data_IF_389077977614
#
_entry.id   IF_389077977614
#
_cell.length_a   1.000
_cell.length_b   1.000
_cell.length_c   1.000
_cell.angle_alpha   90.00
_cell.angle_beta   90.00
_cell.angle_gamma   90.00
#
_symmetry.space_group_name_H-M   'P 1'
#
loop_
_entity.id
_entity.type
_entity.pdbx_description
1 polymer ?
#
# COMPACT_ATOMS: atom_id res chain seq x y z
N UNK A 1 -23.38 -9.57 -1.26
CA UNK A 1 -22.99 -10.24 -0.05
C UNK A 1 -23.18 -9.09 1.10
N UNK A 2 -24.00 -9.84 2.55
CA UNK A 2 -23.97 -8.86 3.56
C UNK A 2 -22.74 -8.26 3.97
N UNK A 3 -22.72 -7.07 4.29
CA UNK A 3 -21.38 -6.58 4.77
C UNK A 3 -21.50 -6.92 6.30
N UNK A 4 -20.80 -7.55 6.75
CA UNK A 4 -20.40 -8.08 8.40
C UNK A 4 -19.39 -6.69 9.14
N UNK A 5 -20.28 -5.96 9.75
CA UNK A 5 -19.46 -4.88 10.02
C UNK A 5 -18.80 -5.09 11.62
N UNK A 6 -19.11 -6.56 12.00
CA UNK A 6 -18.11 -7.03 12.92
C UNK A 6 -16.80 -7.37 12.66
N UNK A 7 -16.36 -7.67 11.44
CA UNK A 7 -15.20 -7.85 10.78
C UNK A 7 -14.08 -7.10 10.36
N UNK A 8 -14.60 -5.53 10.45
CA UNK A 8 -13.77 -4.59 10.60
C UNK A 8 -12.17 -4.07 11.30
N UNK A 9 -11.45 -4.40 11.34
CA UNK A 9 -10.44 -3.76 12.61
C UNK A 9 -10.79 -2.27 13.19
N UNK A 10 -10.78 -2.27 14.44
CA UNK A 10 -10.78 -1.52 15.15
C UNK A 10 -9.78 -0.08 14.74
N UNK A 11 -8.50 -0.37 14.02
CA UNK A 11 -7.66 0.83 13.25
C UNK A 11 -8.18 1.15 12.25
N UNK A 12 -9.24 -0.13 11.50
CA UNK A 12 -9.61 1.10 9.64
C UNK A 12 -10.82 1.99 10.95
N UNK A 13 -11.18 1.11 11.55
CA UNK A 13 -12.37 2.29 11.91
C UNK A 13 -11.87 3.24 12.74
N UNK A 14 -10.82 3.27 13.18
CA UNK A 14 -10.45 4.35 13.98
C UNK A 14 -10.13 5.31 12.52
N UNK A 15 -9.00 5.21 11.94
CA UNK A 15 -8.46 5.92 10.82
C UNK A 15 -9.28 6.67 10.29
N UNK A 16 -10.62 5.97 8.96
CA UNK A 16 -11.95 6.48 8.74
C UNK A 16 -12.36 7.31 10.12
N UNK A 17 -12.48 7.16 11.14
CA UNK A 17 -13.53 8.08 12.02
C UNK A 17 -12.55 9.24 11.97
N UNK A 18 -10.84 9.29 12.06
CA UNK A 18 -9.81 10.22 12.28
C UNK A 18 -10.12 10.91 10.73
N UNK A 19 -10.31 10.55 9.67
CA UNK A 19 -10.68 11.29 8.25
C UNK A 19 -11.62 11.83 8.12
N UNK A 20 -12.55 11.75 8.78
CA UNK A 20 -13.64 12.59 8.83
C UNK A 20 -13.65 13.08 10.04
N UNK A 21 -13.29 13.12 10.86
CA UNK A 21 -13.24 13.69 11.98
C UNK A 21 -11.90 15.70 11.66
N UNK A 22 -10.58 15.10 10.82
CA UNK A 22 -10.47 15.68 10.36
C UNK A 22 -11.23 16.34 9.09
N UNK A 23 -12.03 16.14 8.19
CA UNK A 23 -12.76 16.67 7.08
C UNK A 23 -14.28 17.31 8.06
N UNK A 24 -14.58 17.05 9.17
CA UNK A 24 -15.52 18.21 9.69
C UNK A 24 -15.01 18.99 10.48
N UNK A 25 -13.50 19.60 10.84
CA UNK A 25 -13.45 20.60 11.26
C UNK A 25 -12.53 21.45 10.29
N UNK A 26 -12.32 20.88 8.94
CA UNK A 26 -11.35 21.46 7.91
C UNK A 26 -12.63 22.66 7.63
N UNK A 27 -13.58 22.52 7.41
CA UNK A 27 -15.13 23.95 7.48
C UNK A 27 -14.85 25.03 8.57
N UNK A 28 -14.55 25.34 8.94
CA UNK A 28 -14.47 25.92 10.34
C UNK A 28 -13.62 26.85 10.20
N UNK A 29 -13.87 28.00 9.68
CA UNK A 29 -12.68 29.58 9.66
C UNK A 29 -11.65 29.96 10.55
N UNK A 30 -11.86 29.01 11.83
CA UNK A 30 -10.69 29.46 12.78
C UNK A 30 -9.18 28.65 12.25
N UNK A 31 -9.04 28.03 11.36
CA UNK A 31 -8.03 27.49 10.93
C UNK A 31 -7.09 28.06 11.12
N UNK A 32 -6.79 28.86 9.90
CA UNK A 32 -5.45 30.18 9.68
C UNK A 32 -6.47 31.41 10.04
N UNK A 33 -5.51 32.06 11.19
CA UNK A 33 -6.37 33.46 11.68
C UNK A 33 -5.27 34.43 11.57
N UNK A 34 -5.76 35.67 11.30
CA UNK A 34 -5.02 37.19 11.31
C UNK A 34 -5.59 37.24 12.70
N UNK A 35 -4.88 38.05 13.28
CA UNK A 35 -5.20 38.90 14.35
C UNK A 35 -5.02 40.38 14.14
N UNK A 36 -5.93 40.99 14.15
CA UNK A 36 -6.21 42.83 13.99
C UNK A 36 -5.93 43.27 15.35
N UNK A 37 -5.93 42.58 16.43
CA UNK A 37 -5.68 43.51 17.71
C UNK A 37 -6.94 43.98 18.43
N UNK A 38 -7.51 45.18 18.84
CA UNK A 38 -8.36 45.68 19.16
C UNK A 38 -10.02 45.24 17.76
N UNK A 39 -9.83 45.02 17.13
CA UNK A 39 -10.50 44.66 15.57
C UNK A 39 -10.80 43.44 15.97
N UNK A 40 -10.52 42.61 16.31
CA UNK A 40 -10.82 41.51 16.89
C UNK A 40 -9.93 40.27 15.71
N UNK A 41 -10.14 39.36 15.48
CA UNK A 41 -9.94 38.08 14.64
C UNK A 41 -10.54 37.97 13.62
N UNK A 42 -9.71 37.92 12.04
CA UNK A 42 -10.56 37.27 10.93
C UNK A 42 -9.46 35.89 10.50
N UNK A 43 -10.27 35.19 10.01
CA UNK A 43 -10.07 33.76 9.63
C UNK A 43 -10.40 33.06 8.47
N UNK A 44 -9.38 31.99 8.16
CA UNK A 44 -9.59 31.36 7.33
C UNK A 44 -9.95 29.88 7.17
N UNK A 45 -10.48 29.10 6.68
CA UNK A 45 -10.91 27.40 6.52
C UNK A 45 -10.05 26.95 6.14
N UNK A 46 -9.58 25.33 6.30
CA UNK A 46 -8.24 24.24 5.26
C UNK A 46 -8.51 24.41 4.18
N UNK A 47 -9.78 24.87 3.61
CA UNK A 47 -10.13 24.71 2.16
C UNK A 47 -9.79 26.16 0.98
N UNK A 48 -8.33 26.62 2.00
CA UNK A 48 -7.69 27.98 1.26
C UNK A 48 -6.57 27.81 0.66
N UNK A 49 -5.88 28.11 -0.04
CA UNK A 49 -4.20 27.91 -0.13
C UNK A 49 -4.33 26.65 -0.32
N UNK A 50 -2.89 26.36 -0.73
CA UNK A 50 -2.39 24.81 -0.59
C UNK A 50 -3.28 23.68 0.53
N UNK A 51 -3.18 24.55 1.32
CA UNK A 51 -4.12 23.37 2.62
C UNK A 51 -5.13 22.78 2.04
N UNK A 52 -6.70 23.31 0.89
CA UNK A 52 -6.84 22.87 0.06
C UNK A 52 -6.83 21.83 -0.68
N UNK A 53 -5.69 21.52 -1.55
CA UNK A 53 -5.15 20.96 -1.92
C UNK A 53 -4.53 19.27 -0.87
N UNK A 54 -4.13 19.54 0.32
CA UNK A 54 -3.51 19.08 1.40
C UNK A 54 -5.01 18.53 1.58
N UNK A 55 -6.36 19.17 1.92
CA UNK A 55 -7.47 18.08 2.36
C UNK A 55 -7.95 17.36 1.49
N UNK A 56 -7.66 17.36 -0.16
CA UNK A 56 -7.98 16.61 -0.91
C UNK A 56 -7.48 15.63 -0.95
N UNK A 57 -6.13 15.91 -0.80
CA UNK A 57 -5.19 14.42 -0.11
C UNK A 57 -5.81 13.33 0.96
N UNK A 58 -6.26 14.19 2.11
CA UNK A 58 -6.67 13.69 3.58
C UNK A 58 -8.24 12.61 2.89
N UNK A 59 -9.11 13.22 1.89
CA UNK A 59 -10.17 12.57 1.31
C UNK A 59 -9.84 11.73 0.69
N UNK A 60 -8.85 11.46 -0.66
CA UNK A 60 -8.51 10.56 -1.48
C UNK A 60 -7.84 9.22 -0.74
N UNK A 61 -6.83 9.79 0.49
CA UNK A 61 -6.57 9.03 1.12
C UNK A 61 -7.26 7.92 2.48
N UNK A 62 -8.65 8.79 2.40
CA UNK A 62 -9.97 8.61 3.08
C UNK A 62 -10.47 7.38 2.45
N UNK A 63 -10.69 7.63 1.18
CA UNK A 63 -11.43 6.98 0.10
C UNK A 63 -11.06 5.87 -0.16
N UNK A 64 -9.48 5.71 -0.53
CA UNK A 64 -8.84 4.87 -0.64
C UNK A 64 -8.88 3.40 0.40
N UNK A 65 -8.91 4.22 1.57
CA UNK A 65 -8.97 3.03 3.12
C UNK A 65 -10.30 2.85 2.55
N UNK A 66 -10.90 3.67 2.42
CA UNK A 66 -12.71 3.05 2.53
C UNK A 66 -12.81 1.79 1.51
N UNK A 67 -12.45 2.14 0.29
CA UNK A 67 -12.15 0.93 -0.90
C UNK A 67 -11.53 -0.77 -0.53
N UNK A 68 -10.29 0.09 0.79
CA UNK A 68 -9.63 -1.31 0.98
C UNK A 68 -10.15 -1.85 2.03
N UNK A 69 -11.31 -1.70 2.91
CA UNK A 69 -11.93 -1.59 3.61
C UNK A 69 -13.18 -2.97 3.73
N UNK A 70 -13.97 -1.95 2.39
CA UNK A 70 -14.77 -2.50 2.29
C UNK A 70 -15.10 -2.97 0.25
N UNK A 71 -14.50 -3.10 -0.30
CA UNK A 71 -14.29 -2.87 -1.47
C UNK A 71 -12.52 -4.14 -2.07
N UNK A 72 -12.07 -5.05 -1.09
CA UNK A 72 -10.23 -4.78 -1.66
C UNK A 72 -10.21 -5.47 -2.81
N UNK A 73 -11.30 -6.20 -3.06
CA UNK A 73 -11.15 -7.36 -3.97
C UNK A 73 -11.32 -6.79 -5.50
N UNK A 74 -11.33 -5.48 -5.30
CA UNK A 74 -11.53 -4.16 -6.88
C UNK A 74 -10.29 -4.05 -7.02
N UNK A 75 -9.24 -3.81 -5.97
CA UNK A 75 -8.10 -3.12 -6.26
C UNK A 75 -6.82 -4.54 -6.80
N UNK A 76 -6.28 -3.87 -7.85
CA UNK A 76 -4.72 -4.64 -7.94
C UNK A 76 -4.07 -5.04 -6.56
N UNK A 77 -3.81 -6.77 -6.76
CA UNK A 77 -3.16 -7.23 -5.51
C UNK A 77 -1.48 -6.25 -5.56
N UNK A 78 -0.66 -6.41 -6.65
CA UNK A 78 0.72 -6.05 -6.83
C UNK A 78 0.96 -4.94 -6.27
N UNK A 79 -0.14 -4.01 -5.67
CA UNK A 79 0.33 -2.71 -5.17
C UNK A 79 0.27 -2.59 -3.97
N UNK A 80 1.37 -2.30 -3.27
CA UNK A 80 1.73 -1.63 -1.98
C UNK A 80 0.82 -0.46 -1.24
N UNK A 81 -0.33 -1.19 -1.40
CA UNK A 81 -1.51 0.13 -0.94
C UNK A 81 -1.51 0.67 0.68
N UNK A 82 -0.92 0.01 1.60
CA UNK A 82 -0.40 0.54 2.47
C UNK A 82 0.35 1.77 2.63
N UNK A 83 1.25 1.58 1.99
CA UNK A 83 2.61 2.42 1.90
C UNK A 83 2.17 3.44 1.12
N UNK A 84 1.18 3.49 0.05
CA UNK A 84 0.89 4.44 -0.41
C UNK A 84 -0.53 5.57 0.46
N UNK A 85 -1.17 5.02 0.86
CA UNK A 85 -1.79 5.61 2.02
C UNK A 85 -1.25 6.41 3.18
N UNK A 86 -0.52 6.12 3.86
CA UNK A 86 0.72 6.49 4.71
C UNK A 86 1.39 7.36 4.27
N UNK A 87 1.75 7.29 2.98
CA UNK A 87 2.67 8.93 2.27
C UNK A 87 2.06 9.43 1.61
N UNK A 88 0.43 9.83 0.96
CA UNK A 88 -0.81 10.40 1.04
C UNK A 88 -0.69 11.06 1.90
N UNK A 89 -1.55 10.45 3.18
CA UNK A 89 -1.42 11.21 4.74
C UNK A 89 -0.89 11.63 5.07
N UNK A 90 0.59 11.75 4.96
CA UNK A 90 1.51 11.81 5.88
C UNK A 90 1.83 13.44 5.17
N UNK A 91 2.34 13.52 3.53
CA UNK A 91 1.90 14.66 2.83
C UNK A 91 1.19 15.50 3.23
N UNK A 92 -0.39 14.86 2.89
CA UNK A 92 -1.64 16.27 3.64
C UNK A 92 -1.00 16.96 4.95
N UNK A 93 -0.85 15.77 5.55
CA UNK A 93 -0.53 16.35 7.45
C UNK A 93 0.33 17.65 7.07
N UNK A 94 1.32 17.37 6.46
CA UNK A 94 2.55 17.97 6.70
C UNK A 94 1.99 19.13 5.61
N UNK A 95 1.17 19.38 4.75
CA UNK A 95 0.89 20.72 4.13
C UNK A 95 -0.39 21.08 5.28
N UNK A 96 -0.86 20.46 5.58
CA UNK A 96 -2.08 20.96 7.16
C UNK A 96 -0.98 21.54 8.09
N UNK A 97 -0.26 21.56 8.41
CA UNK A 97 0.60 21.72 9.33
C UNK A 97 1.40 23.40 9.25
N UNK A 98 1.67 23.20 8.08
CA UNK A 98 2.32 24.64 7.28
C UNK A 98 1.73 25.27 7.17
N UNK A 99 0.50 24.84 6.55
CA UNK A 99 -0.54 26.53 5.86
C UNK A 99 -0.53 27.27 6.71
N UNK A 100 -0.60 27.26 8.07
CA UNK A 100 -1.13 28.57 8.89
C UNK A 100 0.72 29.11 9.68
N UNK A 101 1.31 28.57 9.59
CA UNK A 101 2.52 28.99 10.23
C UNK A 101 3.62 29.62 9.12
N UNK A 102 3.23 29.30 7.47
CA UNK A 102 3.71 30.09 6.53
C UNK A 102 2.73 31.14 6.32
N UNK A 103 1.62 31.27 7.13
CA UNK A 103 0.76 32.32 6.40
C UNK A 103 1.32 33.67 6.45
N UNK A 104 2.32 34.48 6.73
CA UNK A 104 3.40 35.67 6.74
C UNK A 104 2.86 36.51 8.45
N UNK A 105 3.51 37.29 8.40
CA UNK A 105 3.69 38.40 9.56
C UNK A 105 2.10 38.65 10.11
N UNK A 106 2.02 38.39 11.50
CA UNK A 106 0.33 38.22 12.03
C UNK A 106 -0.58 37.43 11.84
N UNK A 107 -0.41 36.28 10.96
CA UNK A 107 -1.15 34.88 10.65
C UNK A 107 -0.71 33.71 11.31
N UNK A 108 -1.84 33.28 12.18
CA UNK A 108 -1.37 32.26 13.14
C UNK A 108 -2.26 30.91 12.90
N UNK A 109 -2.28 29.49 13.72
CA UNK A 109 -3.09 28.56 13.67
C UNK A 109 -4.64 29.13 14.60
N UNK A 110 -5.56 28.58 14.09
CA UNK A 110 -6.99 29.07 14.88
C UNK A 110 -7.15 27.51 15.67
N UNK A 111 -8.14 27.64 16.58
CA UNK A 111 -8.48 26.40 17.36
C UNK A 111 -8.99 25.51 16.59
N UNK A 112 -9.63 25.24 15.27
CA UNK A 112 -9.68 24.34 14.32
C UNK A 112 -8.38 24.05 13.66
N UNK A 113 -7.56 24.79 13.77
CA UNK A 113 -6.02 23.89 12.65
C UNK A 113 -5.57 22.60 13.83
N UNK A 114 -5.97 22.89 15.20
CA UNK A 114 -5.08 22.04 16.18
C UNK A 114 -5.86 20.58 16.12
N UNK A 115 -7.60 20.74 15.72
CA UNK A 115 -8.31 19.65 15.56
C UNK A 115 -8.22 19.06 14.71
N UNK A 116 -7.96 19.86 13.57
CA UNK A 116 -7.86 18.86 12.12
C UNK A 116 -6.19 18.64 12.02
N UNK A 117 -5.25 19.24 12.73
CA UNK A 117 -4.08 18.53 13.04
C UNK A 117 -4.38 17.16 14.06
N UNK A 118 -4.67 17.51 14.99
CA UNK A 118 -5.09 15.53 15.96
C UNK A 118 -5.66 14.85 15.23
N UNK A 119 -6.50 14.72 14.04
CA UNK A 119 -7.35 14.52 13.37
C UNK A 119 -6.36 13.93 12.18
N UNK A 120 -5.25 14.61 12.02
CA UNK A 120 -4.79 14.21 10.35
C UNK A 120 -3.65 13.60 11.17
N UNK A 121 -2.66 13.74 12.46
CA UNK A 121 -2.03 12.90 13.05
C UNK A 121 -2.33 11.47 13.08
N UNK A 122 -3.46 11.46 13.65
CA UNK A 122 -4.19 10.35 14.77
C UNK A 122 -4.49 9.43 12.84
N UNK A 123 -5.04 10.02 11.78
CA UNK A 123 -5.28 9.20 10.74
C UNK A 123 -3.78 9.13 10.21
N UNK A 124 -2.50 9.47 10.60
CA UNK A 124 -1.48 9.12 9.99
C UNK A 124 -0.73 7.81 10.92
N UNK A 125 -0.99 7.88 12.24
CA UNK A 125 -0.55 7.19 13.03
C UNK A 125 -1.42 5.58 12.95
N UNK A 126 -2.74 5.72 12.93
CA UNK A 126 -3.37 4.74 12.15
C UNK A 126 -3.29 3.97 11.11
N UNK A 127 -2.37 4.73 9.62
CA UNK A 127 -2.31 4.14 9.07
C UNK A 127 -0.43 3.38 8.97
N UNK A 128 0.02 4.18 9.74
CA UNK A 128 1.86 3.62 9.91
C UNK A 128 1.43 2.17 11.06
N UNK A 129 0.43 1.98 11.57
CA UNK A 129 0.01 0.59 12.42
C UNK A 129 -0.76 -0.22 11.64
N UNK A 130 -1.17 0.38 10.46
CA UNK A 130 -1.93 -0.99 9.52
C UNK A 130 -0.79 -1.19 8.53
N UNK A 131 0.24 -0.37 8.16
CA UNK A 131 1.33 -0.20 7.24
C UNK A 131 2.04 -1.23 7.85
N UNK A 132 2.74 -1.42 9.21
CA UNK A 132 3.20 -2.12 10.25
C UNK A 132 2.46 -3.64 10.22
N UNK A 133 1.33 -3.21 10.32
CA UNK A 133 0.71 -5.14 10.49
C UNK A 133 0.38 -5.48 8.45
N UNK A 134 0.91 -4.80 8.07
CA UNK A 134 0.61 -5.47 6.48
C UNK A 134 2.10 -6.07 6.38
N UNK A 135 3.01 -5.22 6.77
CA UNK A 135 4.54 -6.62 6.52
C UNK A 135 4.96 -5.65 5.03
N UNK A 136 4.18 -4.64 4.19
CA UNK A 136 4.90 -3.77 3.16
C UNK A 136 5.86 -3.14 3.54
N UNK A 137 7.21 -3.14 2.71
CA UNK A 137 7.92 -2.16 2.54
C UNK A 137 8.77 -1.39 1.00
N UNK A 138 9.54 -0.24 1.74
CA UNK A 138 9.64 0.67 0.55
C UNK A 138 10.47 -0.16 -1.00
N UNK A 139 10.80 -1.43 -0.66
CA UNK A 139 11.41 -2.06 -1.63
C UNK A 139 10.10 -2.73 -2.20
N UNK A 140 8.84 -2.89 -2.16
CA UNK A 140 7.72 -3.35 -2.82
C UNK A 140 7.16 -1.89 -3.86
N UNK A 141 7.51 -0.95 -3.64
CA UNK A 141 7.34 -0.56 -4.48
C UNK A 141 8.47 0.07 -5.94
N UNK A 142 9.43 -0.26 -5.48
CA UNK A 142 10.41 -0.55 -6.78
C UNK A 142 10.45 -1.72 -7.28
N UNK A 143 9.15 -2.91 -7.17
CA UNK A 143 9.19 -3.84 -7.57
C UNK A 143 8.06 -3.57 -9.07
N UNK A 144 7.28 -2.39 -8.43
CA UNK A 144 6.19 -2.52 -9.43
C UNK A 144 6.65 -2.06 -10.55
N UNK A 145 7.72 -1.45 -10.82
CA UNK A 145 8.25 -0.74 -12.53
C UNK A 145 8.96 -2.15 -12.97
N UNK A 146 9.64 -2.96 -12.10
CA UNK A 146 10.44 -3.97 -12.52
C UNK A 146 9.55 -5.74 -13.07
N UNK A 147 7.93 -5.69 -12.70
CA UNK A 147 7.11 -6.60 -12.78
C UNK A 147 6.69 -6.81 -14.24
N UNK A 148 7.06 -5.84 -15.32
CA UNK A 148 6.62 -5.54 -16.56
C UNK A 148 8.12 -6.04 -17.47
N UNK A 149 8.72 -7.30 -16.82
CA UNK A 149 9.29 -7.98 -17.93
C UNK A 149 8.53 -9.45 -18.31
N UNK A 150 8.28 -9.89 -19.66
CA UNK A 150 7.88 -11.29 -19.87
C UNK A 150 7.93 -12.45 -19.32
N UNK A 151 7.01 -13.21 -18.95
CA UNK A 151 7.10 -14.27 -17.85
C UNK A 151 8.15 -15.29 -17.85
N UNK A 152 8.52 -15.35 -16.80
CA UNK A 152 9.68 -16.03 -16.03
C UNK A 152 9.47 -15.97 -14.85
N UNK A 153 8.92 -17.27 -14.32
CA UNK A 153 8.26 -17.42 -12.85
C UNK A 153 9.17 -16.85 -11.25
N UNK A 154 8.20 -15.82 -10.74
CA UNK A 154 9.05 -16.36 -9.28
C UNK A 154 7.99 -15.84 -8.10
N UNK A 155 7.23 -16.75 -7.71
CA UNK A 155 6.68 -16.73 -6.68
C UNK A 155 7.21 -15.96 -5.17
N UNK A 156 6.97 -14.69 -5.03
CA UNK A 156 7.23 -13.73 -3.91
C UNK A 156 6.29 -14.67 -2.92
N UNK A 157 7.13 -15.49 -1.81
CA UNK A 157 5.80 -15.94 -0.76
C UNK A 157 5.26 -15.41 0.11
N UNK A 158 4.24 -14.85 0.57
CA UNK A 158 3.79 -13.78 1.53
C UNK A 158 3.11 -14.92 2.64
N UNK A 159 4.66 -14.48 3.71
CA UNK A 159 4.46 -15.10 5.01
C UNK A 159 2.95 -15.04 5.70
N UNK A 160 1.85 -15.34 5.83
CA UNK A 160 0.53 -15.56 6.35
C UNK A 160 0.58 -15.64 7.96
N UNK A 161 0.62 -14.78 8.79
CA UNK A 161 0.30 -15.01 10.31
C UNK A 161 -1.10 -15.47 10.80
N UNK A 162 -1.24 -16.59 10.92
CA UNK A 162 -1.96 -17.90 11.99
C UNK A 162 -3.28 -17.71 12.20
N UNK A 163 -4.21 -18.72 11.64
CA UNK A 163 -5.25 -18.83 12.04
C UNK A 163 -5.21 -20.92 12.75
N UNK A 164 -5.64 -20.66 14.39
CA UNK A 164 -5.90 -21.48 15.13
C UNK A 164 -6.61 -22.27 14.84
N UNK A 165 -7.44 -23.70 14.65
CA UNK A 165 -8.57 -23.59 15.09
C UNK A 165 -9.30 -24.81 13.97
N UNK A 166 -8.27 -26.45 14.57
CA UNK A 166 -8.39 -27.84 13.61
C UNK A 166 -8.98 -28.59 14.61
N UNK A 167 -9.97 -29.25 14.92
CA UNK A 167 -10.42 -29.82 16.02
C UNK A 167 -10.62 -31.62 14.97
N UNK A 168 -9.82 -32.37 15.47
CA UNK A 168 -9.38 -33.70 14.95
C UNK A 168 -8.91 -34.82 16.41
N UNK A 169 -10.45 -35.60 16.42
CA UNK A 169 -10.20 -36.53 17.40
C UNK A 169 -9.59 -37.35 16.78
N UNK A 170 -8.57 -38.73 17.07
CA UNK A 170 -8.27 -40.28 17.16
C UNK A 170 -7.34 -40.78 17.32
N UNK A 171 -8.02 -41.73 18.64
CA UNK A 171 -7.30 -42.90 18.80
C UNK A 171 -6.01 -42.69 20.24
N UNK A 172 -5.81 -43.94 20.90
CA UNK A 172 -4.34 -43.73 21.60
C UNK A 172 -3.72 -45.21 20.93
N UNK A 173 -2.63 -45.44 20.85
CA UNK A 173 -1.86 -46.97 20.23
C UNK A 173 -0.67 -46.83 21.45
N UNK A 174 -0.77 -48.04 21.89
CA UNK A 174 0.81 -48.86 22.80
C UNK A 174 1.36 -48.93 21.86
N UNK A 175 2.44 -48.58 22.14
CA UNK A 175 3.84 -49.20 21.17
C UNK A 175 5.66 -48.72 21.86
N UNK A 176 6.39 -50.09 22.34
CA UNK A 176 7.54 -50.23 22.59
C UNK A 176 8.30 -49.65 22.51
N UNK A 177 9.13 -48.35 23.68
CA UNK A 177 10.45 -48.70 23.72
C UNK A 177 12.03 -49.45 23.05
N UNK A 178 12.86 -48.61 22.99
CA UNK A 178 13.81 -48.86 21.86
C UNK A 178 15.15 -47.70 22.10
N UNK A 179 16.34 -48.08 22.25
CA UNK A 179 17.68 -47.37 21.92
C UNK A 179 18.62 -47.65 20.93
N UNK A 180 19.44 -47.05 20.43
CA UNK A 180 20.84 -46.20 21.12
C UNK A 180 21.27 -45.17 19.87
N UNK A 181 21.88 -44.14 20.14
CA UNK A 181 22.64 -43.21 19.52
C UNK A 181 24.22 -43.66 18.26
N UNK A 182 24.27 -43.10 17.28
CA UNK A 182 25.62 -43.45 17.46
C UNK A 182 26.45 -43.27 15.70
N UNK A 183 26.98 -42.05 15.15
CA UNK A 183 27.98 -41.56 14.65
C UNK A 183 27.88 -42.21 12.77
N UNK A 184 28.13 -42.19 11.92
CA UNK A 184 28.73 -42.48 10.28
C UNK A 184 28.33 -41.29 9.19
N UNK A 185 29.64 -40.96 8.60
CA UNK A 185 30.05 -40.45 7.52
C UNK A 185 29.80 -41.66 6.44
N UNK A 186 30.05 -40.75 5.22
CA UNK A 186 29.98 -39.98 4.16
C UNK A 186 29.07 -39.81 2.83
N UNK A 187 29.09 -38.99 1.73
CA UNK A 187 28.30 -38.40 0.90
C UNK A 187 28.56 -39.03 -0.22
N UNK A 188 27.57 -39.11 -1.15
CA UNK A 188 27.80 -39.61 -2.89
C UNK A 188 27.29 -38.50 -3.64
N UNK A 189 28.25 -38.42 -4.49
CA UNK A 189 27.93 -37.63 -6.11
C UNK A 189 27.55 -38.26 -7.27
N UNK A 190 26.36 -37.96 -7.93
CA UNK A 190 25.67 -37.84 -9.02
C UNK A 190 25.83 -37.04 -9.72
N UNK A 191 25.47 -37.34 -11.55
CA UNK A 191 26.58 -36.90 -12.22
C UNK A 191 26.20 -36.11 -13.56
N UNK A 192 26.81 -35.06 -13.90
CA UNK A 192 26.57 -34.13 -15.13
C UNK A 192 26.45 -34.93 -16.38
N UNK A 193 25.95 -34.95 -17.04
CA UNK A 193 25.07 -35.49 -18.67
C UNK A 193 26.18 -34.04 -19.58
N UNK A 194 27.18 -34.57 -20.48
CA UNK A 194 27.58 -34.01 -21.68
C UNK A 194 26.94 -34.05 -22.97
N UNK A 195 27.07 -33.36 -23.90
CA UNK A 195 26.80 -33.57 -24.94
C UNK A 195 27.29 -35.02 -25.71
N UNK A 196 26.83 -34.55 -27.36
CA UNK A 196 27.27 -34.74 -28.43
C UNK A 196 26.53 -33.86 -29.59
N UNK A 197 27.78 -33.16 -29.96
CA UNK A 197 27.19 -32.39 -30.55
C UNK A 197 28.23 -32.80 -32.12
N UNK A 198 27.59 -32.46 -33.67
CA UNK A 198 28.27 -31.35 -34.84
C UNK A 198 27.84 -31.05 -35.60
N UNK A 199 28.14 -29.71 -36.39
CA UNK A 199 28.23 -29.55 -37.66
C UNK A 199 27.09 -29.61 -39.17
N UNK A 200 26.99 -27.92 -39.18
CA UNK A 200 27.21 -27.34 -40.19
C UNK A 200 25.55 -27.35 -41.08
N UNK A 201 25.32 -26.26 -41.95
CA UNK A 201 24.48 -26.24 -43.03
C UNK A 201 24.48 -24.89 -43.40
N UNK A 202 24.65 -24.40 -45.02
CA UNK A 202 24.23 -23.30 -45.23
C UNK A 202 23.09 -22.98 -45.72
N UNK A 203 22.56 -22.13 -46.19
CA UNK A 203 20.93 -21.36 -46.37
C UNK A 203 20.74 -22.14 -48.28
N UNK A 204 19.93 -22.65 -48.24
CA UNK A 204 18.93 -22.06 -49.54
C UNK A 204 18.21 -20.79 -49.45
N UNK A 205 18.46 -19.75 -50.37
CA UNK A 205 17.45 -18.90 -50.57
C UNK A 205 16.50 -19.40 -51.45
N UNK A 206 15.09 -19.54 -51.15
CA UNK A 206 13.66 -19.92 -52.16
C UNK A 206 13.68 -18.25 -52.81
N UNK A 207 14.01 -18.12 -54.27
CA UNK A 207 13.34 -17.52 -55.06
C UNK A 207 11.66 -17.60 -55.54
N UNK A 208 10.88 -16.62 -56.51
CA UNK A 208 9.90 -16.49 -56.93
C UNK A 208 8.55 -16.92 -56.18
N UNK A 209 8.13 -15.57 -55.88
CA UNK A 209 6.51 -15.17 -56.54
C UNK A 209 6.22 -14.17 -57.28
N UNK A 210 6.70 -14.09 -58.47
CA UNK A 210 6.15 -12.51 -59.06
C UNK A 210 4.84 -13.02 -59.66
N UNK A 211 4.89 -11.82 -60.47
CA UNK A 211 3.19 -11.40 -60.52
C UNK A 211 2.25 -10.85 -59.51
N UNK A 212 1.91 -9.59 -59.10
CA UNK A 212 0.89 -8.73 -58.33
C UNK A 212 0.80 -7.00 -58.27
N UNK A 213 1.10 -6.78 -59.67
CA UNK A 213 1.45 -5.60 -59.91
C UNK A 213 -0.30 -4.85 -60.41
N UNK A 214 -0.42 -3.84 -59.88
CA UNK A 214 -1.23 -2.87 -60.25
C UNK A 214 -1.57 -1.47 -59.75
N UNK A 215 -0.83 -0.30 -59.91
CA UNK A 215 -0.95 1.30 -59.56
C UNK A 215 -1.92 1.95 -60.75
N UNK A 216 -2.62 3.12 -59.95
CA UNK A 216 -3.89 4.20 -60.56
C UNK A 216 -5.30 3.50 -60.36
N UNK A 217 -5.59 4.58 -59.83
CA UNK A 217 -5.72 6.57 -59.45
C UNK A 217 -5.66 7.37 -58.87
#
# INVERSE_FOLDING_TARGET
MPINFRSISTIDLAALGAAVFTLFFSFFTAYAQADLGMFGSVGTNAWTSYAAFAMVLVLLSGGLLAVLVFASDVLPKNVPWNLILVAVAGLATLLLILRPITGGSGIGPGWSAFLVWIGALAFVACLALRLKSSGESVSDLQNIGRSQGPAGGQQAGYGQPGQQGGYGQQQPGYGQQGQQPGYGQPGQQQPGYGQPGQQGGQAPVNPENPYGGQPQA
#
